data_IF_295523059952
#
_entry.id   IF_295523059952
#
_cell.length_a   1.000
_cell.length_b   1.000
_cell.length_c   1.000
_cell.angle_alpha   90.00
_cell.angle_beta   90.00
_cell.angle_gamma   90.00
#
_symmetry.space_group_name_H-M   'P 1'
#
loop_
_entity.id
_entity.type
_entity.pdbx_description
1 polymer ?
#
# COMPACT_ATOMS: atom_id res chain seq x y z
N UNK A 1 -11.68 8.59 6.76
CA UNK A 1 -12.01 8.44 5.78
C UNK A 1 -11.33 7.16 4.96
N UNK A 2 -11.33 6.58 4.20
CA UNK A 2 -11.57 5.12 2.92
C UNK A 2 -11.09 6.22 1.20
N UNK A 3 -9.74 6.31 0.70
CA UNK A 3 -10.08 6.29 -0.56
C UNK A 3 -9.92 5.22 -1.59
N UNK A 4 -10.45 5.17 -2.94
CA UNK A 4 -10.68 4.56 -3.54
C UNK A 4 -10.40 4.82 -5.42
N UNK A 5 -9.02 5.46 -5.57
CA UNK A 5 -8.69 6.15 -6.98
C UNK A 5 -9.35 4.93 -8.05
N UNK A 6 -10.13 5.40 -8.41
CA UNK A 6 -10.88 4.57 -9.34
C UNK A 6 -10.26 4.22 -10.83
N UNK A 7 -9.41 5.86 -11.26
CA UNK A 7 -8.97 6.05 -12.50
C UNK A 7 -6.85 5.64 -12.47
N UNK A 8 -6.83 5.32 -11.55
CA UNK A 8 -5.06 4.90 -11.02
C UNK A 8 -4.38 6.20 -11.55
N UNK A 9 -4.71 7.17 -11.37
CA UNK A 9 -4.19 8.61 -11.79
C UNK A 9 -2.88 9.16 -10.43
N UNK A 10 -3.31 8.94 -9.08
CA UNK A 10 -2.71 9.13 -8.13
C UNK A 10 -3.23 10.64 -7.41
N UNK A 11 -4.11 11.11 -7.90
CA UNK A 11 -5.24 12.00 -7.72
C UNK A 11 -6.35 11.73 -7.14
N UNK A 12 -6.67 12.47 -5.36
CA UNK A 12 -7.97 12.56 -4.66
C UNK A 12 -8.93 13.10 -5.72
N UNK A 13 -10.00 12.02 -6.59
CA UNK A 13 -11.03 13.19 -7.14
C UNK A 13 -12.55 13.25 -6.50
N UNK A 14 -13.41 13.84 -6.77
CA UNK A 14 -14.34 13.67 -6.28
C UNK A 14 -15.09 12.17 -6.26
N UNK A 15 -15.90 11.91 -5.33
CA UNK A 15 -16.32 10.67 -5.00
C UNK A 15 -15.54 9.56 -4.91
N UNK A 16 -14.48 9.66 -5.34
CA UNK A 16 -13.42 8.65 -4.66
C UNK A 16 -13.21 8.54 -3.00
N UNK A 17 -13.50 9.53 -2.31
CA UNK A 17 -13.14 9.31 -0.40
C UNK A 17 -14.68 9.08 0.00
N UNK A 18 -14.49 8.11 0.55
CA UNK A 18 -15.78 7.82 1.66
C UNK A 18 -15.18 8.22 2.94
N UNK A 19 -16.43 8.21 3.54
CA UNK A 19 -16.26 8.02 5.68
C UNK A 19 -16.42 6.53 5.49
N UNK A 20 -15.85 6.24 6.82
CA UNK A 20 -15.62 4.98 6.98
C UNK A 20 -17.00 4.38 7.46
N UNK A 21 -17.92 5.04 7.92
CA UNK A 21 -19.27 4.57 8.22
C UNK A 21 -19.80 4.17 6.94
N UNK A 22 -19.79 5.15 5.64
CA UNK A 22 -20.64 4.87 4.40
C UNK A 22 -19.69 3.93 3.97
N UNK A 23 -18.39 3.43 3.97
CA UNK A 23 -17.67 2.16 3.76
C UNK A 23 -18.17 0.77 4.15
N UNK A 24 -18.94 1.04 5.88
CA UNK A 24 -19.46 -0.13 6.31
C UNK A 24 -18.03 -0.17 7.35
N UNK A 25 -17.11 0.21 7.51
CA UNK A 25 -16.19 0.14 8.44
C UNK A 25 -16.32 0.42 9.78
N UNK A 26 -16.04 -0.19 11.02
CA UNK A 26 -16.99 0.24 12.17
C UNK A 26 -15.71 0.15 12.95
N UNK A 27 -14.65 -0.70 12.83
CA UNK A 27 -13.66 -0.78 13.91
C UNK A 27 -12.39 -1.43 12.80
N UNK A 28 -11.10 -0.66 13.29
CA UNK A 28 -9.67 -0.98 13.08
C UNK A 28 -8.59 -1.56 13.74
N UNK A 29 -8.39 -2.35 13.95
CA UNK A 29 -7.43 -2.69 14.91
C UNK A 29 -6.37 -2.22 14.75
N UNK A 30 -5.59 -1.87 16.29
CA UNK A 30 -4.33 -1.58 16.21
C UNK A 30 -3.37 -2.33 16.92
N UNK A 31 -3.96 -3.57 16.99
CA UNK A 31 -3.15 -4.85 16.64
C UNK A 31 -2.58 -5.22 15.36
N UNK A 32 -1.21 -5.23 15.54
CA UNK A 32 -0.46 -5.53 14.12
C UNK A 32 -0.17 -6.86 14.32
N UNK A 33 -0.26 -7.72 13.26
CA UNK A 33 0.05 -9.21 13.00
C UNK A 33 0.58 -9.51 11.59
N UNK A 34 1.56 -10.97 11.59
CA UNK A 34 2.11 -10.45 10.12
C UNK A 34 2.69 -10.07 9.55
N UNK A 35 4.04 -10.07 9.68
CA UNK A 35 5.06 -10.01 8.72
C UNK A 35 5.34 -10.30 7.63
N UNK A 36 4.52 -10.56 6.44
CA UNK A 36 4.53 -11.74 5.16
C UNK A 36 5.69 -11.13 4.58
N UNK A 37 6.96 -11.75 4.43
CA UNK A 37 7.79 -11.94 3.45
C UNK A 37 7.10 -12.03 2.12
N UNK A 38 7.16 -11.32 1.31
CA UNK A 38 6.75 -11.27 -0.22
C UNK A 38 5.54 -11.84 -0.52
N UNK A 39 4.19 -11.35 -0.01
CA UNK A 39 3.11 -11.71 -1.08
C UNK A 39 3.47 -11.58 -2.54
N UNK A 40 3.62 -13.37 -2.97
CA UNK A 40 4.16 -13.02 -4.69
C UNK A 40 2.72 -12.82 -5.49
N UNK A 41 1.92 -12.82 -4.82
CA UNK A 41 0.53 -11.87 -5.82
C UNK A 41 0.54 -9.96 -5.96
N UNK A 42 1.33 -9.82 -5.07
CA UNK A 42 1.79 -8.59 -5.32
C UNK A 42 2.90 -8.45 -6.44
N UNK A 43 2.57 -8.02 -7.50
CA UNK A 43 3.82 -7.58 -8.47
C UNK A 43 4.27 -6.29 -8.00
N UNK A 44 5.57 -6.43 -7.69
CA UNK A 44 6.52 -5.77 -6.82
C UNK A 44 6.48 -4.89 -5.36
N UNK A 45 5.17 -4.97 -4.85
CA UNK A 45 4.78 -3.98 -3.95
C UNK A 45 4.78 -4.90 -2.80
N UNK A 46 5.68 -4.62 -1.77
CA UNK A 46 5.07 -5.62 -0.44
C UNK A 46 4.18 -5.26 0.74
N UNK A 47 3.97 -6.42 1.60
CA UNK A 47 3.61 -6.06 2.80
C UNK A 47 4.04 -6.33 4.10
N UNK A 48 4.16 -4.75 4.66
CA UNK A 48 4.87 -4.17 5.68
C UNK A 48 4.26 -4.72 7.06
N UNK A 49 2.77 -5.00 6.95
CA UNK A 49 2.33 -5.89 8.20
C UNK A 49 0.43 -5.48 7.93
N UNK A 50 -0.24 -6.38 8.86
CA UNK A 50 -1.30 -6.58 8.75
C UNK A 50 -2.02 -6.25 10.04
N UNK A 51 -3.43 -5.97 9.69
CA UNK A 51 -4.05 -5.46 10.94
C UNK A 51 -6.16 -5.59 10.59
N UNK A 52 -6.86 -6.44 11.31
CA UNK A 52 -7.94 -6.69 11.20
C UNK A 52 -9.08 -5.39 11.26
N UNK A 53 -9.56 -5.31 10.24
CA UNK A 53 -10.61 -4.04 10.07
C UNK A 53 -11.88 -5.00 10.34
N UNK A 54 -12.90 -4.51 11.18
CA UNK A 54 -14.08 -4.99 11.37
C UNK A 54 -15.47 -3.95 10.48
N UNK A 55 -16.39 -4.55 9.72
CA UNK A 55 -17.64 -3.96 9.28
C UNK A 55 -18.45 -4.17 10.17
N UNK A 56 -19.89 -3.13 9.64
CA UNK A 56 -20.73 -2.74 10.79
C UNK A 56 -21.90 -3.89 10.25
N UNK A 57 -21.67 -4.94 9.30
CA UNK A 57 -22.67 -6.20 9.06
C UNK A 57 -21.49 -7.39 9.54
N UNK A 58 -20.83 -7.73 10.57
CA UNK A 58 -19.95 -8.26 11.10
C UNK A 58 -19.18 -9.20 10.20
N UNK A 59 -18.68 -8.25 9.25
CA UNK A 59 -17.94 -8.91 7.99
C UNK A 59 -16.64 -8.80 8.74
N UNK A 60 -15.16 -9.61 8.79
CA UNK A 60 -13.91 -8.93 9.61
C UNK A 60 -12.90 -8.91 7.89
N UNK A 61 -12.58 -8.17 7.73
CA UNK A 61 -11.01 -8.39 6.80
C UNK A 61 -9.51 -7.93 7.11
N UNK A 62 -8.73 -8.14 6.66
CA UNK A 62 -7.35 -7.75 6.57
C UNK A 62 -7.25 -6.13 5.66
N UNK A 63 -6.41 -5.25 6.38
CA UNK A 63 -6.39 -4.27 6.33
C UNK A 63 -4.31 -4.68 6.10
N UNK A 64 -3.77 -3.97 4.95
CA UNK A 64 -2.85 -3.96 4.84
C UNK A 64 -1.61 -2.69 5.50
N UNK A 65 -0.49 -3.15 5.44
CA UNK A 65 0.08 -1.91 5.56
C UNK A 65 1.32 -2.43 4.22
N UNK A 66 1.80 -1.36 3.10
CA UNK A 66 2.26 -1.70 1.77
C UNK A 66 3.22 -0.43 1.19
N UNK A 67 4.27 -1.47 0.89
CA UNK A 67 5.46 -0.18 0.23
C UNK A 67 4.69 -0.40 -0.95
N UNK A 68 4.50 0.14 -2.05
CA UNK A 68 4.16 -0.04 -3.03
C UNK A 68 5.04 0.15 -3.85
N UNK A 69 5.07 -0.64 -5.35
CA UNK A 69 5.74 -0.50 -6.00
C UNK A 69 5.98 0.95 -7.07
N UNK A 70 6.93 1.12 -7.41
CA UNK A 70 6.95 2.86 -8.25
C UNK A 70 7.74 2.55 -9.05
N UNK A 71 7.58 3.04 -10.37
CA UNK A 71 8.82 3.09 -11.40
C UNK A 71 10.05 4.71 -10.92
N UNK A 72 11.26 4.45 -10.75
CA UNK A 72 12.00 6.02 -10.76
C UNK A 72 11.29 5.73 -12.32
N UNK A 73 11.53 7.64 -12.29
CA UNK A 73 11.13 8.89 -13.38
C UNK A 73 12.37 8.42 -13.91
N UNK A 74 12.67 8.23 -15.28
CA UNK A 74 13.91 7.92 -16.27
C UNK A 74 14.63 9.14 -16.09
N UNK A 75 16.04 8.93 -15.37
CA UNK A 75 17.14 10.02 -14.63
C UNK A 75 16.85 10.63 -16.10
N UNK A 76 16.71 12.07 -16.45
CA UNK A 76 17.20 13.13 -17.63
C UNK A 76 18.53 13.21 -17.62
N UNK A 77 19.39 12.49 -17.03
CA UNK A 77 20.95 12.81 -17.20
C UNK A 77 21.19 11.90 -18.41
N UNK A 78 21.37 12.28 -19.39
CA UNK A 78 22.01 11.47 -20.41
C UNK A 78 23.51 11.00 -20.34
N UNK A 79 23.66 10.25 -19.12
CA UNK A 79 24.92 9.40 -18.87
C UNK A 79 24.40 8.05 -19.26
N UNK A 80 25.06 7.49 -20.14
CA UNK A 80 25.01 6.33 -20.10
C UNK A 80 25.75 5.53 -19.10
N UNK A 81 24.97 4.89 -18.28
CA UNK A 81 25.65 3.90 -17.22
C UNK A 81 25.20 2.54 -17.13
N UNK A 82 25.75 1.45 -17.55
CA UNK A 82 25.39 0.59 -16.95
C UNK A 82 24.20 0.15 -15.43
N UNK A 83 23.54 -0.50 -15.25
CA UNK A 83 23.30 -0.34 -13.86
C UNK A 83 23.53 -1.26 -13.09
N UNK A 84 24.77 -1.00 -12.40
CA UNK A 84 25.16 -1.58 -11.33
C UNK A 84 24.30 -1.24 -9.76
N UNK A 85 23.78 -2.98 -9.31
CA UNK A 85 23.09 -2.69 -8.30
C UNK A 85 24.09 -2.39 -7.02
N UNK A 86 24.03 -1.23 -6.20
CA UNK A 86 24.90 -1.30 -5.04
C UNK A 86 23.76 -1.32 -3.70
N UNK A 87 23.26 -2.88 -3.41
CA UNK A 87 22.70 -2.97 -1.96
C UNK A 87 23.42 -2.00 -1.04
N UNK A 88 22.43 -1.42 -0.02
CA UNK A 88 22.99 -0.43 1.27
C UNK A 88 22.02 -1.17 2.05
N UNK A 89 21.92 -1.87 2.79
CA UNK A 89 21.56 -2.04 4.20
C UNK A 89 22.21 -0.98 5.04
N UNK A 90 21.23 -0.23 5.75
CA UNK A 90 21.64 0.57 6.80
C UNK A 90 20.79 -0.01 8.36
N UNK A 91 21.66 -0.81 8.89
CA UNK A 91 21.48 -0.96 10.61
C UNK A 91 21.47 0.07 11.10
N UNK A 92 20.61 0.79 12.36
CA UNK A 92 20.29 1.07 13.15
C UNK A 92 19.46 0.32 13.99
#
# INVERSE_FOLDING_TARGET
>A
MVWNDRNHDGVSDKGELRSLSAAGIEKISLEVFGRTDLNPSLSESQVLGQSAVIFSDGRVTTAFDVALHSEPLPRSCGCSSSASLEYWQLIV
#
